data_IF_997627976030
#
_entry.id   IF_997627976030
#
_cell.length_a   1.000
_cell.length_b   1.000
_cell.length_c   1.000
_cell.angle_alpha   90.00
_cell.angle_beta   90.00
_cell.angle_gamma   90.00
#
_symmetry.space_group_name_H-M   'P 1'
#
loop_
_entity.id
_entity.type
_entity.pdbx_description
1 polymer ?
#
# COMPACT_ATOMS: atom_id res chain seq x y z
N UNK A 1 -24.22 -6.84 12.75
CA UNK A 1 -25.55 -7.85 12.88
C UNK A 1 -25.51 -8.82 12.78
N UNK A 2 -24.92 -10.03 12.22
CA UNK A 2 -24.07 -11.26 12.26
C UNK A 2 -23.31 -11.63 13.60
N UNK A 3 -22.79 -10.95 14.29
CA UNK A 3 -21.93 -11.34 15.20
C UNK A 3 -22.95 -11.93 16.48
N UNK A 4 -24.11 -10.72 16.74
CA UNK A 4 -25.29 -11.12 18.06
C UNK A 4 -25.77 -12.35 17.30
N UNK A 5 -25.93 -12.80 15.74
CA UNK A 5 -26.77 -13.70 15.60
C UNK A 5 -26.09 -15.01 15.74
N UNK A 6 -24.73 -15.13 15.92
CA UNK A 6 -23.84 -16.03 16.29
C UNK A 6 -23.38 -16.20 17.25
N UNK A 7 -24.00 -15.60 18.31
CA UNK A 7 -23.77 -15.30 19.65
C UNK A 7 -22.12 -14.86 20.26
N UNK A 8 -21.77 -13.99 19.09
CA UNK A 8 -20.27 -13.45 18.99
C UNK A 8 -20.14 -12.48 19.94
N UNK A 9 -18.85 -11.85 20.57
CA UNK A 9 -18.64 -10.51 20.97
C UNK A 9 -18.01 -9.68 20.50
N UNK A 10 -16.97 -10.18 19.44
CA UNK A 10 -16.69 -9.71 17.71
C UNK A 10 -17.18 -9.58 16.90
N UNK A 11 -16.35 -9.34 15.77
CA UNK A 11 -16.03 -9.91 14.23
C UNK A 11 -14.18 -10.82 14.82
N UNK A 12 -14.83 -12.70 14.26
CA UNK A 12 -13.67 -13.29 14.75
C UNK A 12 -12.46 -13.14 13.79
N UNK A 13 -13.18 -12.37 12.43
CA UNK A 13 -11.89 -12.38 11.08
C UNK A 13 -11.87 -11.18 10.70
N UNK A 14 -11.61 -10.12 11.90
CA UNK A 14 -10.72 -8.73 11.41
C UNK A 14 -9.58 -9.18 11.23
N UNK A 15 -9.83 -8.09 10.11
CA UNK A 15 -8.33 -7.94 9.55
C UNK A 15 -6.80 -6.93 10.10
N UNK A 16 -7.50 -6.53 11.58
CA UNK A 16 -6.59 -6.09 11.98
C UNK A 16 -5.97 -6.64 12.92
N UNK A 17 -4.68 -6.52 13.23
CA UNK A 17 -3.75 -7.12 14.01
C UNK A 17 -3.80 -6.84 15.40
N UNK A 18 -4.68 -8.19 16.11
CA UNK A 18 -4.92 -8.46 17.43
C UNK A 18 -4.33 -10.21 17.70
N UNK A 19 -3.43 -9.18 18.97
CA UNK A 19 -2.14 -10.38 19.46
C UNK A 19 -3.42 -11.65 20.10
N UNK A 20 -5.10 -11.37 20.53
CA UNK A 20 -5.48 -12.37 21.15
C UNK A 20 -6.23 -13.50 19.98
N UNK A 21 -5.98 -13.11 19.28
CA UNK A 21 -5.87 -13.99 17.88
C UNK A 21 -4.90 -14.65 16.95
N UNK A 22 -3.91 -14.75 17.65
CA UNK A 22 -2.57 -15.12 17.44
C UNK A 22 -2.78 -16.52 17.81
N UNK A 23 -3.18 -17.11 16.33
CA UNK A 23 -2.81 -18.61 16.34
C UNK A 23 -1.34 -19.38 15.81
N UNK A 24 -0.63 -19.43 16.73
CA UNK A 24 0.61 -20.12 16.46
C UNK A 24 0.75 -21.61 16.38
N UNK A 25 0.10 -22.36 15.12
CA UNK A 25 0.38 -23.24 14.75
C UNK A 25 1.76 -23.69 14.79
N UNK A 26 2.07 -25.17 14.63
CA UNK A 26 3.51 -25.88 14.75
C UNK A 26 4.40 -25.22 13.85
N UNK A 27 4.49 -25.14 12.73
CA UNK A 27 5.26 -23.84 12.04
C UNK A 27 5.38 -22.67 12.73
N UNK A 28 4.67 -22.26 13.33
CA UNK A 28 4.68 -20.55 13.65
C UNK A 28 5.40 -20.77 15.03
N UNK A 29 5.42 -21.68 15.44
CA UNK A 29 6.49 -22.43 16.85
C UNK A 29 7.66 -22.25 16.36
N UNK A 30 7.77 -23.18 15.75
CA UNK A 30 9.72 -23.56 14.95
C UNK A 30 10.25 -22.40 14.73
N UNK A 31 8.97 -21.79 13.89
CA UNK A 31 9.81 -20.05 12.94
C UNK A 31 10.02 -19.46 14.19
N UNK A 32 9.16 -18.74 15.07
CA UNK A 32 9.54 -17.95 16.58
C UNK A 32 10.92 -18.90 17.05
N UNK A 33 10.93 -19.87 17.70
CA UNK A 33 11.96 -20.43 18.51
C UNK A 33 13.42 -20.23 17.35
N UNK A 34 13.52 -20.78 15.93
CA UNK A 34 14.45 -20.26 14.99
C UNK A 34 14.64 -18.87 15.05
N UNK A 35 13.99 -17.70 15.37
CA UNK A 35 13.76 -16.41 14.83
C UNK A 35 14.65 -15.91 16.59
N UNK A 36 14.34 -16.19 17.93
CA UNK A 36 14.89 -16.07 19.14
C UNK A 36 16.31 -16.89 19.14
N UNK A 37 16.44 -17.63 18.49
CA UNK A 37 17.59 -18.51 18.93
C UNK A 37 18.53 -17.67 18.10
N UNK A 38 18.38 -16.98 16.83
CA UNK A 38 19.09 -16.63 16.12
C UNK A 38 19.41 -15.07 16.49
N UNK A 39 18.51 -14.75 17.39
CA UNK A 39 18.67 -13.00 18.12
C UNK A 39 19.72 -13.71 19.70
N UNK A 40 19.48 -14.85 20.44
CA UNK A 40 20.34 -15.23 21.06
C UNK A 40 21.68 -15.46 21.52
N UNK A 41 21.65 -16.46 20.33
CA UNK A 41 23.20 -17.22 20.11
C UNK A 41 24.64 -16.63 19.00
N UNK A 42 23.83 -15.30 18.48
CA UNK A 42 25.12 -14.69 17.70
C UNK A 42 25.32 -13.95 16.41
N UNK A 43 25.80 -12.79 16.64
CA UNK A 43 25.50 -12.37 15.16
C UNK A 43 25.38 -12.73 13.82
N UNK A 44 24.77 -11.83 13.10
CA UNK A 44 24.72 -11.84 11.59
C UNK A 44 23.41 -11.53 11.35
N UNK A 45 22.72 -12.03 9.71
CA UNK A 45 21.21 -11.98 9.55
C UNK A 45 20.73 -13.32 9.76
N UNK A 46 19.10 -13.13 10.47
CA UNK A 46 18.14 -13.88 10.27
C UNK A 46 16.81 -13.38 8.94
N UNK A 47 16.90 -14.19 8.30
CA UNK A 47 15.74 -14.34 7.07
C UNK A 47 14.68 -14.84 7.32
N UNK A 48 13.65 -14.42 7.51
CA UNK A 48 12.31 -15.06 7.47
C UNK A 48 11.41 -14.40 6.18
N UNK A 49 11.03 -15.52 5.53
CA UNK A 49 10.44 -14.81 4.17
C UNK A 49 8.95 -16.00 4.27
N UNK A 50 7.78 -15.41 3.46
CA UNK A 50 6.37 -16.01 3.24
C UNK A 50 5.66 -15.37 2.54
N UNK A 51 4.62 -16.36 1.92
CA UNK A 51 3.52 -15.29 1.02
C UNK A 51 3.20 -14.15 1.68
N UNK A 52 2.26 -13.53 1.05
CA UNK A 52 1.19 -12.64 1.41
C UNK A 52 0.31 -13.06 2.00
N UNK A 53 -0.10 -12.43 3.23
CA UNK A 53 -0.94 -12.53 4.32
C UNK A 53 -0.49 -14.35 5.35
N UNK A 54 0.66 -14.82 5.41
CA UNK A 54 0.96 -15.66 6.17
C UNK A 54 1.15 -15.55 7.57
N UNK A 55 1.56 -14.15 7.94
CA UNK A 55 1.12 -14.20 9.00
C UNK A 55 2.68 -13.34 9.64
N UNK A 56 3.36 -13.28 8.48
CA UNK A 56 4.69 -12.50 8.79
C UNK A 56 4.67 -11.35 9.90
N UNK A 57 3.76 -10.38 9.79
CA UNK A 57 3.55 -9.00 10.89
C UNK A 57 3.21 -9.60 12.15
N UNK A 58 2.19 -10.33 12.10
CA UNK A 58 1.71 -11.61 13.48
C UNK A 58 2.82 -12.37 14.43
N UNK A 59 3.87 -12.69 13.35
CA UNK A 59 5.49 -13.22 13.98
C UNK A 59 6.28 -12.60 14.54
N UNK A 60 6.07 -11.08 13.85
CA UNK A 60 7.20 -10.13 14.48
C UNK A 60 6.49 -9.57 15.70
N UNK A 61 5.23 -9.31 15.83
CA UNK A 61 4.51 -9.16 17.43
C UNK A 61 4.79 -10.53 18.16
N UNK A 62 4.54 -11.27 17.53
CA UNK A 62 4.71 -12.30 18.95
C UNK A 62 6.60 -12.95 19.19
N UNK A 63 7.02 -12.79 18.72
CA UNK A 63 8.69 -12.36 19.01
C UNK A 63 8.80 -11.19 19.60
N UNK A 64 8.15 -10.06 19.62
CA UNK A 64 8.70 -8.95 20.31
C UNK A 64 8.11 -9.00 21.92
N UNK A 65 6.58 -9.67 21.86
CA UNK A 65 6.19 -10.38 22.99
C UNK A 65 7.33 -11.30 23.95
N UNK A 66 7.78 -11.79 23.00
CA UNK A 66 8.75 -13.04 23.77
C UNK A 66 10.40 -12.62 23.97
N UNK A 67 10.69 -11.64 23.86
CA UNK A 67 12.07 -11.06 23.59
C UNK A 67 12.03 -10.63 24.90
N UNK A 68 13.66 -11.26 25.47
CA UNK A 68 14.08 -10.85 26.84
C UNK A 68 14.56 -9.65 27.00
N UNK A 69 13.76 -8.87 28.32
CA UNK A 69 13.58 -7.62 28.57
C UNK A 69 15.55 -7.02 28.42
N UNK A 70 16.36 -7.59 28.47
CA UNK A 70 18.07 -6.98 27.61
C UNK A 70 17.76 -6.62 26.25
N UNK A 71 17.16 -6.86 25.15
CA UNK A 71 16.94 -6.66 24.13
C UNK A 71 16.45 -5.09 23.67
N UNK A 72 17.29 -4.52 23.13
CA UNK A 72 16.21 -3.02 22.58
C UNK A 72 16.45 -3.48 21.07
N UNK A 73 15.22 -2.87 20.25
CA UNK A 73 14.49 -3.44 19.28
C UNK A 73 14.64 -2.18 18.21
N UNK A 74 15.18 -1.69 16.86
CA UNK A 74 14.36 -1.07 16.29
C UNK A 74 13.81 -2.05 14.83
N UNK A 75 12.75 -1.32 14.94
CA UNK A 75 11.65 -2.11 14.02
C UNK A 75 11.52 -1.19 12.71
N UNK A 76 11.46 -1.16 11.56
CA UNK A 76 11.51 -0.34 10.51
C UNK A 76 10.21 -1.64 9.13
N UNK A 77 9.32 -0.52 9.35
CA UNK A 77 7.95 -1.36 8.76
C UNK A 77 7.90 -1.30 7.48
N UNK A 78 8.49 0.03 7.12
CA UNK A 78 8.55 0.77 5.60
C UNK A 78 9.89 1.01 4.79
N UNK A 79 10.27 -0.06 4.13
CA UNK A 79 11.37 -0.20 3.20
C UNK A 79 11.93 1.25 2.15
N UNK A 80 10.57 1.65 1.56
CA UNK A 80 11.14 2.94 0.59
C UNK A 80 11.34 4.18 1.16
N UNK A 81 12.27 3.85 2.19
CA UNK A 81 13.56 4.40 2.46
C UNK A 81 15.06 4.72 1.82
N UNK A 82 15.59 6.03 1.88
CA UNK A 82 17.20 6.13 1.27
C UNK A 82 17.65 5.92 2.36
N UNK A 83 18.63 5.67 2.21
CA UNK A 83 20.28 5.31 3.34
C UNK A 83 20.16 6.18 4.54
N UNK A 84 20.15 7.18 4.47
CA UNK A 84 19.55 8.07 5.03
C UNK A 84 18.36 8.30 6.62
N UNK A 85 17.36 8.18 5.58
CA UNK A 85 16.36 7.75 5.95
C UNK A 85 16.04 6.51 6.79
N UNK A 86 16.71 5.27 6.30
CA UNK A 86 16.85 4.35 6.76
C UNK A 86 17.47 4.34 8.03
N UNK A 87 18.62 4.77 8.28
CA UNK A 87 19.41 5.00 9.42
C UNK A 87 18.38 5.88 10.25
N UNK A 88 18.42 7.43 10.11
CA UNK A 88 17.16 7.94 10.77
C UNK A 88 16.66 7.04 11.51
N UNK A 89 15.41 6.19 10.98
CA UNK A 89 14.33 5.29 11.27
C UNK A 89 14.85 4.65 12.01
N UNK A 90 16.31 4.05 12.33
CA UNK A 90 16.81 3.22 13.41
C UNK A 90 16.97 4.24 14.41
N UNK A 91 17.50 5.01 14.22
CA UNK A 91 17.92 5.93 15.19
C UNK A 91 16.75 6.38 16.21
N UNK A 92 15.58 6.84 15.37
CA UNK A 92 14.37 7.30 15.57
C UNK A 92 13.66 6.14 16.80
N UNK A 93 13.94 5.17 16.46
CA UNK A 93 12.84 4.13 17.19
C UNK A 93 14.09 3.50 18.30
N UNK A 94 15.60 3.77 18.34
CA UNK A 94 15.98 3.14 19.19
C UNK A 94 16.56 4.37 20.37
N UNK A 95 16.01 5.56 20.05
CA UNK A 95 15.71 7.06 20.83
C UNK A 95 16.90 7.31 21.01
N UNK A 96 17.92 7.18 19.89
CA UNK A 96 19.43 7.75 19.70
C UNK A 96 19.11 9.18 19.29
N UNK A 97 19.70 10.16 20.05
CA UNK A 97 19.41 11.60 19.61
C UNK A 97 20.58 11.89 18.26
N UNK A 98 20.14 12.49 17.51
CA UNK A 98 20.93 12.91 16.19
C UNK A 98 20.66 14.32 16.03
N UNK A 99 21.86 15.10 15.65
CA UNK A 99 22.11 16.79 15.75
C UNK A 99 21.26 16.63 13.71
N UNK A 100 20.23 18.02 13.54
CA UNK A 100 19.31 17.95 12.87
C UNK A 100 20.14 17.82 11.52
N UNK A 101 21.33 18.82 11.35
CA UNK A 101 22.22 18.79 10.60
C UNK A 101 23.55 17.16 10.23
N UNK A 102 23.38 16.50 10.63
CA UNK A 102 24.34 15.35 10.80
C UNK A 102 24.32 15.05 9.27
N UNK A 103 25.96 14.45 9.12
CA UNK A 103 26.08 14.01 8.45
C UNK A 103 25.90 12.41 8.00
N UNK A 104 25.80 11.59 7.30
CA UNK A 104 25.57 10.01 7.26
C UNK A 104 26.74 9.41 7.90
N UNK A 105 27.93 9.98 8.00
CA UNK A 105 28.84 9.13 8.84
C UNK A 105 28.28 9.70 10.46
N UNK A 106 27.84 10.72 10.23
CA UNK A 106 27.66 11.22 12.13
C UNK A 106 26.27 10.15 12.57
N UNK A 107 25.23 9.75 11.61
CA UNK A 107 24.33 9.04 12.01
C UNK A 107 24.86 7.23 12.70
N UNK A 108 25.72 6.79 11.69
CA UNK A 108 26.83 5.88 11.73
C UNK A 108 27.32 5.81 13.27
N UNK A 109 28.55 6.92 13.44
CA UNK A 109 28.69 6.95 14.60
C UNK A 109 27.97 7.02 15.72
N UNK A 110 27.23 8.21 15.53
CA UNK A 110 25.94 7.92 16.82
C UNK A 110 25.48 5.97 17.14
N UNK A 111 25.12 5.77 16.38
CA UNK A 111 24.06 4.39 15.95
C UNK A 111 25.76 3.40 16.95
N UNK A 112 26.81 3.79 16.84
CA UNK A 112 28.19 2.69 16.65
C UNK A 112 28.43 2.76 18.53
N UNK A 113 28.48 4.21 18.61
CA UNK A 113 28.41 4.44 19.68
C UNK A 113 27.42 3.77 20.96
N UNK A 114 25.87 4.28 20.33
CA UNK A 114 24.98 3.81 21.05
C UNK A 114 24.95 1.83 21.80
N UNK A 115 25.25 1.28 20.24
CA UNK A 115 25.68 -0.24 20.10
C UNK A 115 26.60 -1.18 20.60
N UNK A 116 27.87 0.11 21.24
CA UNK A 116 28.75 0.28 22.41
C UNK A 116 27.97 -0.16 23.97
N UNK A 117 27.57 0.93 24.22
CA UNK A 117 27.18 1.39 25.66
C UNK A 117 26.08 0.16 25.71
N UNK A 118 25.37 -0.29 24.86
CA UNK A 118 24.02 -1.09 25.03
C UNK A 118 25.23 -2.42 25.53
N UNK A 119 25.90 -2.63 24.68
CA UNK A 119 27.13 -4.18 25.09
C UNK A 119 27.50 -4.18 26.43
N UNK A 120 27.83 -2.92 26.94
CA UNK A 120 28.58 -2.84 27.55
C UNK A 120 28.03 -2.87 29.03
N UNK A 121 26.40 -2.85 28.91
CA UNK A 121 25.17 -2.69 30.21
C UNK A 121 24.80 -4.39 29.43
N UNK A 122 25.29 -5.56 28.89
CA UNK A 122 25.01 -6.92 28.66
C UNK A 122 23.48 -6.62 27.81
N UNK A 123 23.16 -5.62 27.62
CA UNK A 123 22.23 -5.30 26.44
C UNK A 123 22.35 -5.56 24.89
N UNK A 124 21.30 -5.93 24.46
CA UNK A 124 21.57 -6.76 22.77
C UNK A 124 20.60 -5.68 21.98
N UNK A 125 21.19 -5.28 20.94
CA UNK A 125 20.43 -4.11 19.88
C UNK A 125 20.42 -5.37 18.58
N UNK A 126 18.63 -5.41 18.15
CA UNK A 126 17.64 -5.97 16.86
C UNK A 126 17.38 -5.19 16.42
N UNK A 127 17.83 -4.94 15.12
CA UNK A 127 17.66 -4.32 13.95
C UNK A 127 16.18 -5.65 13.35
N UNK A 128 14.99 -4.75 13.04
CA UNK A 128 13.69 -5.66 12.42
C UNK A 128 13.26 -5.28 11.17
N UNK A 129 13.32 -5.67 9.93
CA UNK A 129 12.96 -4.72 8.60
C UNK A 129 12.43 -5.71 7.81
N UNK A 130 11.15 -5.20 7.72
CA UNK A 130 9.48 -5.78 7.15
C UNK A 130 9.66 -5.10 5.97
N UNK A 131 9.17 -6.58 5.03
CA UNK A 131 9.02 -5.80 3.64
C UNK A 131 10.57 -5.76 3.08
N UNK A 132 11.42 -6.53 3.47
CA UNK A 132 13.00 -6.41 2.99
C UNK A 132 12.66 -6.79 1.69
N UNK A 133 12.28 -7.34 0.51
CA UNK A 133 12.05 -7.65 -0.52
C UNK A 133 11.98 -6.18 -1.43
N UNK A 134 11.85 -4.92 -0.95
CA UNK A 134 11.18 -3.89 -1.26
C UNK A 134 12.94 -2.85 -1.29
N UNK A 135 13.31 -3.44 -0.64
CA UNK A 135 14.47 -2.65 -0.16
C UNK A 135 15.27 -2.31 -1.68
N UNK A 136 16.32 -1.46 -1.79
CA UNK A 136 17.22 -1.59 -2.39
C UNK A 136 18.76 -2.13 -2.70
N UNK A 137 19.19 -2.22 -3.51
CA UNK A 137 20.74 -3.37 -3.21
C UNK A 137 21.58 -1.81 -2.83
N UNK A 138 21.53 -0.70 -2.80
CA UNK A 138 22.48 -0.32 -2.32
C UNK A 138 21.85 0.19 -0.73
N UNK A 139 20.75 -0.43 -0.14
CA UNK A 139 20.41 -0.36 1.17
C UNK A 139 20.52 -1.64 1.75
N UNK A 140 20.57 -2.44 1.02
CA UNK A 140 21.36 -4.31 1.60
C UNK A 140 22.61 -4.17 1.96
N UNK A 141 23.10 -3.65 1.06
CA UNK A 141 24.92 -3.18 0.92
C UNK A 141 25.22 -2.31 2.52
N UNK A 142 24.36 -1.12 2.44
CA UNK A 142 24.51 -0.03 3.84
C UNK A 142 24.34 -1.29 5.04
N UNK A 143 23.23 -2.18 5.03
CA UNK A 143 22.74 -3.44 6.09
C UNK A 143 24.27 -4.03 6.21
N UNK A 144 24.26 -4.50 5.58
CA UNK A 144 25.71 -5.29 5.18
C UNK A 144 26.86 -5.08 6.33
N UNK A 145 27.41 -3.43 5.94
CA UNK A 145 28.49 -2.53 6.27
C UNK A 145 28.02 -2.34 8.10
N UNK A 146 27.08 -2.29 8.40
CA UNK A 146 26.35 -2.16 9.71
C UNK A 146 26.69 -3.55 10.42
N UNK A 147 26.48 -4.71 9.80
CA UNK A 147 27.01 -6.37 10.77
C UNK A 147 28.42 -6.04 11.10
N UNK A 148 29.14 -4.74 10.53
CA UNK A 148 30.68 -4.96 10.83
C UNK A 148 31.04 -4.29 11.85
N UNK A 149 30.10 -3.57 12.66
CA UNK A 149 29.67 -2.98 13.95
C UNK A 149 30.12 -4.00 14.71
N UNK A 150 31.09 -4.27 15.66
CA UNK A 150 31.19 -5.64 16.14
C UNK A 150 32.39 -5.03 17.29
N UNK A 151 32.68 -5.42 18.54
CA UNK A 151 33.90 -5.57 19.02
C UNK A 151 34.61 -7.00 18.95
N UNK A 152 35.87 -7.06 19.11
CA UNK A 152 36.94 -8.33 18.87
C UNK A 152 36.56 -9.64 19.43
N UNK A 153 35.07 -9.63 20.20
CA UNK A 153 34.39 -10.86 20.21
C UNK A 153 33.33 -11.18 20.12
N UNK A 154 32.53 -9.76 19.70
CA UNK A 154 30.80 -10.14 19.50
C UNK A 154 30.38 -9.36 18.40
N UNK A 155 29.57 -9.53 17.84
CA UNK A 155 28.62 -8.60 16.60
C UNK A 155 27.79 -7.74 17.84
N UNK A 156 27.65 -6.30 16.95
CA UNK A 156 26.94 -5.58 18.23
C UNK A 156 25.38 -5.08 17.53
N UNK A 157 24.96 -5.83 16.57
CA UNK A 157 23.85 -5.46 15.72
C UNK A 157 23.78 -7.40 15.19
N UNK A 158 21.99 -7.28 16.07
CA UNK A 158 21.50 -8.48 14.82
C UNK A 158 20.40 -8.08 14.15
N UNK A 159 20.61 -8.69 12.99
CA UNK A 159 19.93 -7.96 11.90
C UNK A 159 18.29 -8.91 11.03
N UNK A 160 17.34 -9.29 11.38
CA UNK A 160 16.02 -9.80 11.37
C UNK A 160 15.63 -9.30 9.76
N UNK A 161 15.76 -9.81 8.69
CA UNK A 161 15.17 -9.50 7.52
C UNK A 161 13.79 -9.96 7.30
N UNK A 162 12.49 -10.00 7.11
CA UNK A 162 11.35 -10.36 7.28
C UNK A 162 10.67 -9.74 5.41
N UNK A 163 10.20 -10.75 4.82
CA UNK A 163 9.84 -10.30 3.55
C UNK A 163 8.96 -11.41 2.62
N UNK A 164 8.77 -11.11 1.53
CA UNK A 164 8.07 -12.16 0.46
C UNK A 164 9.15 -13.39 0.47
N UNK A 165 8.79 -14.39 -1.08
CA UNK A 165 10.01 -15.14 -0.93
C UNK A 165 11.19 -14.59 -2.24
N UNK A 166 10.69 -13.36 -2.64
CA UNK A 166 11.64 -12.30 -3.44
C UNK A 166 13.23 -12.10 -2.98
N UNK A 167 12.48 -12.05 -1.66
CA UNK A 167 13.57 -11.61 -0.79
C UNK A 167 14.97 -12.55 -0.72
N UNK A 168 14.56 -13.90 -0.77
CA UNK A 168 15.30 -15.33 -0.72
C UNK A 168 15.88 -15.37 -2.18
N UNK A 169 15.46 -14.79 -3.35
CA UNK A 169 16.10 -14.92 -4.59
C UNK A 169 16.75 -13.79 -4.41
N UNK A 170 16.47 -12.48 -4.09
CA UNK A 170 17.59 -11.05 -3.96
C UNK A 170 18.78 -11.75 -3.04
N UNK A 171 18.46 -11.90 -1.95
CA UNK A 171 19.51 -12.30 -1.33
C UNK A 171 20.84 -13.33 -2.09
N UNK A 172 19.46 -14.09 -2.55
CA UNK A 172 21.04 -15.42 -3.51
C UNK A 172 21.06 -14.79 -5.14
N UNK A 173 21.36 -13.66 -5.12
CA UNK A 173 21.97 -12.98 -6.31
C UNK A 173 23.22 -12.84 -5.97
N UNK A 174 24.04 -12.63 -7.49
CA UNK A 174 25.37 -13.11 -7.10
C UNK A 174 25.82 -11.50 -6.36
N UNK A 175 25.80 -10.18 -6.36
CA UNK A 175 25.83 -9.10 -5.69
C UNK A 175 25.74 -9.06 -4.79
N UNK A 176 24.50 -10.07 -3.89
CA UNK A 176 24.53 -9.95 -2.47
C UNK A 176 24.76 -11.03 -1.78
N UNK A 177 26.12 -11.99 -2.49
CA UNK A 177 26.04 -13.07 -2.30
C UNK A 177 27.33 -12.90 -0.63
N UNK A 178 27.93 -11.91 -0.42
CA UNK A 178 28.59 -11.54 0.94
C UNK A 178 27.47 -11.05 2.11
N UNK A 179 26.34 -10.74 1.46
CA UNK A 179 25.49 -10.44 2.41
C UNK A 179 24.64 -12.02 3.15
N UNK A 180 24.26 -12.59 1.65
CA UNK A 180 23.81 -13.60 2.34
C UNK A 180 24.89 -15.09 2.15
N UNK A 181 26.25 -15.08 2.57
CA UNK A 181 26.69 -16.09 3.23
C UNK A 181 26.84 -15.34 4.76
N UNK A 182 26.24 -14.22 5.41
CA UNK A 182 26.39 -13.58 6.33
C UNK A 182 24.58 -14.44 7.32
N UNK A 183 23.80 -14.78 6.32
CA UNK A 183 22.88 -15.15 6.80
C UNK A 183 22.08 -16.70 7.61
N UNK A 184 22.39 -16.60 9.12
CA UNK A 184 22.58 -17.39 10.07
C UNK A 184 21.68 -18.42 10.03
N UNK A 185 20.37 -17.70 9.96
CA UNK A 185 19.17 -18.83 9.89
C UNK A 185 18.11 -17.99 8.94
N UNK A 186 17.66 -19.44 8.25
CA UNK A 186 16.35 -18.60 7.11
C UNK A 186 15.47 -19.79 7.79
N UNK A 187 14.35 -19.26 7.70
CA UNK A 187 13.12 -19.76 7.98
C UNK A 187 11.93 -19.41 6.87
N UNK A 188 11.39 -20.37 6.68
CA UNK A 188 10.15 -19.77 5.17
C UNK A 188 8.69 -20.00 5.82
N UNK A 189 7.81 -19.28 6.16
CA UNK A 189 6.55 -19.40 6.61
C UNK A 189 6.09 -19.62 5.30
N UNK A 190 5.62 -20.90 5.55
CA UNK A 190 4.17 -21.48 4.57
C UNK A 190 2.95 -21.37 5.02
N UNK A 191 1.98 -21.13 4.54
CA UNK A 191 0.67 -21.38 4.20
C UNK A 191 0.25 -22.78 5.48
N UNK A 192 -1.20 -22.61 5.94
CA UNK A 192 -1.54 -23.45 6.63
C UNK A 192 -1.77 -25.20 6.49
N UNK A 193 -2.01 -26.29 6.94
CA UNK A 193 -2.52 -27.57 6.81
C UNK A 193 -4.19 -27.72 6.78
N UNK A 194 -4.81 -28.33 6.29
CA UNK A 194 -5.75 -28.64 6.52
C UNK A 194 -6.46 -28.69 8.24
N UNK A 195 -5.55 -29.48 9.05
CA UNK A 195 -5.86 -29.59 10.30
C UNK A 195 -5.52 -27.91 10.86
N UNK A 196 -4.72 -27.23 10.70
CA UNK A 196 -3.94 -26.06 11.46
C UNK A 196 -5.07 -25.18 10.88
N UNK A 197 -5.57 -25.05 9.44
CA UNK A 197 -6.33 -24.20 8.93
C UNK A 197 -8.15 -24.53 9.67
N UNK A 198 -8.49 -25.78 10.53
CA UNK A 198 -9.57 -25.98 10.78
C UNK A 198 -9.31 -25.28 12.63
N UNK A 199 -8.02 -25.66 13.09
CA UNK A 199 -7.69 -24.98 14.03
C UNK A 199 -7.92 -23.29 14.15
N UNK A 200 -7.13 -22.86 13.27
CA UNK A 200 -7.27 -21.40 12.89
C UNK A 200 -8.81 -20.45 13.40
N UNK A 201 -9.95 -21.41 12.40
CA UNK A 201 -10.58 -21.15 11.93
C UNK A 201 -11.63 -20.95 13.65
N UNK A 202 -11.43 -22.58 14.20
CA UNK A 202 -12.18 -22.56 15.59
C UNK A 202 -11.67 -21.79 16.53
N UNK A 203 -9.84 -21.65 16.81
CA UNK A 203 -9.23 -20.72 17.59
C UNK A 203 -9.99 -18.84 17.74
N UNK A 204 -9.91 -18.98 16.44
CA UNK A 204 -10.63 -17.18 15.76
C UNK A 204 -11.84 -17.33 16.63
N UNK A 205 -12.90 -18.26 15.66
CA UNK A 205 -14.11 -18.10 16.60
C UNK A 205 -14.21 -18.36 18.19
N UNK A 206 -13.77 -19.34 18.92
CA UNK A 206 -13.49 -19.32 20.31
C UNK A 206 -13.12 -17.96 21.29
N UNK A 207 -12.17 -17.01 20.35
CA UNK A 207 -11.81 -16.04 21.06
C UNK A 207 -12.69 -14.86 21.11
N UNK A 208 -13.52 -15.20 19.81
CA UNK A 208 -14.48 -13.84 19.69
C UNK A 208 -15.82 -14.87 20.51
N UNK A 209 -15.62 -15.77 21.17
CA UNK A 209 -16.91 -16.06 22.09
C UNK A 209 -17.83 -17.45 22.19
N UNK A 210 -17.69 -17.93 20.61
CA UNK A 210 -18.29 -18.77 19.88
C UNK A 210 -18.64 -20.13 20.99
N UNK A 211 -19.83 -20.72 21.24
CA UNK A 211 -19.64 -22.04 22.30
C UNK A 211 -19.69 -23.44 21.39
N UNK A 212 -20.59 -23.01 20.20
CA UNK A 212 -20.78 -24.24 19.35
C UNK A 212 -19.94 -23.88 18.02
N UNK A 213 -19.66 -25.17 17.39
CA UNK A 213 -19.30 -24.86 16.38
C UNK A 213 -20.24 -24.20 15.23
N UNK A 214 -19.34 -23.38 14.51
CA UNK A 214 -20.87 -22.53 13.69
C UNK A 214 -19.96 -22.67 12.14
N UNK A 215 -18.87 -22.97 11.85
CA UNK A 215 -18.69 -23.65 10.38
C UNK A 215 -18.75 -25.28 10.47
N UNK A 216 -19.13 -26.06 9.68
CA UNK A 216 -19.59 -27.44 9.27
C UNK A 216 -18.36 -27.90 8.73
N UNK A 217 -17.79 -29.15 9.35
CA UNK A 217 -16.57 -29.76 8.52
C UNK A 217 -16.37 -29.68 7.06
N UNK A 218 -17.23 -29.43 6.29
CA UNK A 218 -17.12 -29.50 5.26
C UNK A 218 -16.76 -27.85 4.48
N UNK A 219 -17.66 -27.22 5.24
CA UNK A 219 -17.46 -25.44 4.84
C UNK A 219 -15.91 -25.15 5.47
N UNK A 220 -14.91 -25.76 6.22
CA UNK A 220 -13.47 -26.12 7.13
C UNK A 220 -12.54 -26.13 5.63
N UNK A 221 -13.39 -27.55 5.16
CA UNK A 221 -12.13 -27.80 4.28
C UNK A 221 -12.30 -26.98 2.89
N UNK A 222 -13.55 -26.53 2.62
CA UNK A 222 -14.33 -25.55 1.72
C UNK A 222 -12.86 -24.12 1.80
N UNK A 223 -12.82 -23.96 3.33
CA UNK A 223 -12.01 -22.83 3.04
C UNK A 223 -10.63 -22.60 3.11
N UNK A 224 -10.13 -23.95 3.77
CA UNK A 224 -8.92 -24.40 3.16
C UNK A 224 -8.65 -24.18 1.72
N UNK A 225 -9.43 -24.83 1.25
CA UNK A 225 -9.67 -25.28 -0.52
C UNK A 225 -9.13 -23.94 -1.29
N UNK A 226 -9.99 -22.95 -0.99
CA UNK A 226 -10.11 -21.93 -1.60
C UNK A 226 -8.68 -21.06 -1.36
N UNK A 227 -8.36 -20.78 -0.17
CA UNK A 227 -7.79 -19.69 0.70
C UNK A 227 -6.39 -20.18 0.64
N UNK A 228 -6.17 -21.57 0.73
CA UNK A 228 -4.56 -22.11 -0.21
C UNK A 228 -3.88 -22.11 1.22
N UNK A 229 -4.96 -21.96 2.18
CA UNK A 229 -4.06 -22.24 3.97
C UNK A 229 -3.65 -20.39 4.10
N UNK A 230 -4.01 -19.59 3.56
CA UNK A 230 -2.94 -18.17 4.04
C UNK A 230 -4.21 -17.98 4.89
N UNK A 231 -4.15 -17.08 6.04
CA UNK A 231 -4.35 -16.64 6.92
C UNK A 231 -5.32 -15.44 6.51
N UNK A 232 -5.02 -14.55 5.96
CA UNK A 232 -5.58 -13.53 5.34
C UNK A 232 -6.84 -13.49 4.59
N UNK A 233 -6.91 -14.81 3.51
CA UNK A 233 -7.72 -15.10 2.77
C UNK A 233 -8.73 -16.12 3.48
N UNK A 234 -8.60 -16.96 4.34
CA UNK A 234 -9.30 -17.21 5.18
C UNK A 234 -9.89 -16.41 6.56
N UNK A 235 -9.61 -15.63 6.84
CA UNK A 235 -10.21 -14.39 7.03
C UNK A 235 -11.06 -13.56 6.44
N UNK A 236 -10.86 -13.55 5.18
CA UNK A 236 -12.03 -12.52 4.24
C UNK A 236 -13.04 -13.36 3.65
N UNK A 237 -12.68 -14.45 3.80
CA UNK A 237 -13.70 -15.78 3.23
C UNK A 237 -14.59 -16.09 4.50
N UNK A 238 -14.22 -16.52 5.91
CA UNK A 238 -14.71 -16.42 6.66
C UNK A 238 -15.47 -15.27 7.18
N UNK A 239 -15.20 -13.87 7.10
CA UNK A 239 -16.42 -12.68 7.22
C UNK A 239 -17.60 -12.67 6.45
N UNK A 240 -16.82 -13.29 5.41
CA UNK A 240 -18.34 -13.04 3.94
C UNK A 240 -18.73 -14.21 4.17
N UNK A 241 -18.56 -15.50 4.59
CA UNK A 241 -19.67 -16.70 4.81
C UNK A 241 -19.92 -16.89 5.58
N UNK A 242 -20.18 -16.08 7.16
CA UNK A 242 -20.68 -15.73 8.24
C UNK A 242 -21.70 -14.59 7.73
N UNK A 243 -21.63 -13.89 7.17
CA UNK A 243 -22.53 -12.64 6.37
C UNK A 243 -23.39 -13.53 5.62
N UNK A 244 -22.88 -14.45 4.92
CA UNK A 244 -24.21 -14.77 3.98
C UNK A 244 -24.95 -15.92 4.34
N UNK A 245 -24.14 -16.61 5.78
CA UNK A 245 -24.91 -17.77 6.76
C UNK A 245 -25.98 -16.78 7.23
N UNK A 246 -25.88 -15.73 7.88
CA UNK A 246 -27.05 -14.77 8.73
C UNK A 246 -28.16 -14.20 7.89
N UNK A 247 -27.49 -14.10 6.38
CA UNK A 247 -28.51 -13.63 5.48
C UNK A 247 -29.57 -14.63 4.87
N UNK A 248 -29.40 -15.75 5.11
CA UNK A 248 -30.16 -16.63 4.98
C UNK A 248 -30.78 -17.05 6.24
N UNK A 249 -30.70 -17.05 6.92
CA UNK A 249 -31.28 -17.17 8.24
C UNK A 249 -30.38 -18.98 8.84
N UNK A 250 -28.91 -18.86 8.51
CA UNK A 250 -28.91 -20.23 8.86
C UNK A 250 -27.49 -20.07 9.65
N UNK A 251 -27.99 -21.44 10.88
CA UNK A 251 -27.39 -20.81 12.62
C UNK A 251 -25.42 -21.83 12.01
N UNK A 252 -25.38 -22.63 10.85
CA UNK A 252 -24.16 -22.83 10.85
C UNK A 252 -23.79 -22.76 9.60
N UNK A 253 -22.56 -22.28 8.80
CA UNK A 253 -21.53 -21.86 7.62
C UNK A 253 -21.17 -23.22 6.98
N UNK A 254 -22.03 -23.66 5.81
CA UNK A 254 -21.98 -24.96 5.17
C UNK A 254 -21.03 -24.55 3.60
N UNK A 255 -20.22 -25.72 3.12
CA UNK A 255 -19.60 -25.30 2.24
C UNK A 255 -20.26 -24.82 0.67
N UNK A 256 -21.10 -24.80 0.61
CA UNK A 256 -21.79 -23.73 0.01
C UNK A 256 -21.73 -22.31 0.13
N UNK A 257 -21.85 -21.87 1.08
CA UNK A 257 -21.36 -20.28 1.56
C UNK A 257 -20.41 -19.71 1.43
N UNK A 258 -19.42 -20.92 1.73
CA UNK A 258 -18.03 -20.72 1.47
C UNK A 258 -17.65 -20.54 0.44
N UNK A 259 -18.20 -21.67 -0.84
CA UNK A 259 -17.84 -21.17 -2.25
C UNK A 259 -18.42 -20.05 -2.97
N UNK A 260 -19.58 -19.67 -2.17
CA UNK A 260 -19.80 -18.50 -2.73
C UNK A 260 -19.29 -17.31 -2.45
N UNK A 261 -18.78 -16.99 -1.08
CA UNK A 261 -18.17 -16.20 -0.34
C UNK A 261 -16.82 -16.02 -1.14
N UNK A 262 -16.25 -17.03 -1.75
CA UNK A 262 -14.80 -17.22 -2.27
C UNK A 262 -15.26 -16.61 -3.74
N UNK A 263 -16.68 -16.78 -4.56
CA UNK A 263 -16.54 -16.48 -5.72
C UNK A 263 -16.82 -14.76 -5.61
N UNK A 264 -17.66 -14.20 -4.77
CA UNK A 264 -17.85 -12.99 -3.91
C UNK A 264 -16.43 -12.06 -4.56
N UNK A 265 -15.60 -12.40 -3.28
CA UNK A 265 -13.88 -11.79 -3.35
C UNK A 265 -13.53 -11.67 -4.49
N UNK A 266 -13.49 -13.13 -5.71
CA UNK A 266 -12.52 -12.88 -7.00
C UNK A 266 -13.45 -12.11 -7.90
N UNK A 267 -14.57 -12.27 -7.43
CA UNK A 267 -15.27 -11.39 -8.98
C UNK A 267 -15.24 -9.64 -7.84
N UNK A 268 -14.85 -9.06 -6.72
CA UNK A 268 -14.77 -8.22 -6.67
C UNK A 268 -13.63 -7.55 -7.15
N UNK A 269 -12.42 -8.48 -7.58
CA UNK A 269 -11.10 -8.47 -8.01
C UNK A 269 -10.71 -8.32 -9.78
N UNK A 270 -11.89 -9.12 -11.10
CA UNK A 270 -12.57 -8.83 -11.88
C UNK A 270 -13.72 -8.19 -12.21
N UNK A 271 -12.56 -6.67 -13.18
CA UNK A 271 -13.86 -5.85 -13.91
C UNK A 271 -14.84 -6.88 -14.57
N UNK A 272 -15.95 -6.53 -14.57
CA UNK A 272 -17.06 -7.57 -15.07
C UNK A 272 -16.67 -7.42 -16.67
N UNK A 273 -16.57 -8.11 -17.34
CA UNK A 273 -16.61 -8.60 -18.77
C UNK A 273 -17.67 -8.96 -19.34
N UNK A 274 -19.19 -9.34 -18.54
CA UNK A 274 -20.55 -9.22 -18.60
C UNK A 274 -20.78 -8.00 -18.93
N UNK A 275 -20.41 -6.65 -18.41
CA UNK A 275 -20.97 -5.30 -19.05
C UNK A 275 -20.68 -4.87 -20.10
N UNK A 276 -19.27 -5.20 -20.94
CA UNK A 276 -18.63 -4.95 -21.96
C UNK A 276 -19.59 -5.62 -23.25
N UNK A 277 -20.11 -6.88 -22.62
CA UNK A 277 -20.82 -7.58 -24.28
C UNK A 277 -22.05 -6.94 -24.15
N UNK A 278 -22.45 -6.75 -23.01
CA UNK A 278 -24.18 -6.17 -22.89
C UNK A 278 -24.04 -4.79 -24.04
N UNK A 279 -22.76 -4.12 -23.34
CA UNK A 279 -22.80 -2.77 -24.26
C UNK A 279 -22.51 -3.01 -25.75
N UNK A 280 -21.56 -3.92 -25.90
CA UNK A 280 -21.38 -4.23 -27.35
C UNK A 280 -22.15 -4.67 -28.03
N UNK A 281 -23.23 -5.41 -27.91
CA UNK A 281 -24.73 -5.77 -28.05
C UNK A 281 -25.34 -5.16 -28.10
N UNK A 282 -26.05 -3.90 -27.25
CA UNK A 282 -26.67 -2.91 -27.52
C UNK A 282 -26.19 -1.64 -28.71
N UNK A 283 -24.63 -1.72 -28.78
CA UNK A 283 -24.01 -0.51 -29.73
C UNK A 283 -24.16 -1.28 -31.09
N UNK A 284 -24.27 -2.72 -31.14
CA UNK A 284 -24.45 -3.39 -32.77
C UNK A 284 -25.59 -3.26 -32.85
N UNK A 285 -26.44 -3.24 -32.00
CA UNK A 285 -27.89 -2.97 -32.15
C UNK A 285 -28.68 -1.48 -32.51
N UNK A 286 -27.93 -0.87 -32.08
CA UNK A 286 -28.20 0.69 -32.14
C UNK A 286 -27.89 1.14 -33.48
N UNK A 287 -26.50 0.95 -34.15
CA UNK A 287 -26.00 0.91 -35.36
C UNK A 287 -26.99 -0.08 -36.61
N UNK A 288 -27.11 -0.83 -36.16
CA UNK A 288 -28.03 -2.25 -37.13
C UNK A 288 -29.81 -1.19 -37.41
N UNK A 289 -30.04 -0.48 -36.21
CA UNK A 289 -31.18 0.08 -36.21
C UNK A 289 -30.81 1.47 -37.32
N UNK A 290 -29.82 2.71 -36.95
CA UNK A 290 -29.84 3.24 -37.46
C UNK A 290 -29.24 3.01 -38.82
N UNK A 291 -28.69 2.06 -39.24
CA UNK A 291 -28.42 2.24 -40.81
C UNK A 291 -29.84 1.90 -41.44
N UNK A 292 -30.76 1.12 -41.09
CA UNK A 292 -32.31 0.53 -41.39
C UNK A 292 -33.08 0.96 -41.48
N UNK A 293 -32.91 3.06 -40.41
CA UNK A 293 -33.50 3.68 -40.53
C UNK A 293 -33.60 4.95 -41.48
N UNK A 294 -31.96 4.93 -42.02
CA UNK A 294 -31.51 5.72 -43.14
C UNK A 294 -31.81 4.93 -44.35
N UNK A 295 -31.95 4.07 -44.76
CA UNK A 295 -32.10 3.02 -45.58
C UNK A 295 -33.87 3.18 -46.35
N UNK A 296 -34.52 3.66 -45.09
CA UNK A 296 -36.30 3.74 -44.62
C UNK A 296 -36.62 5.44 -45.45
N UNK A 297 -35.66 6.37 -44.30
CA UNK A 297 -36.05 7.68 -44.75
C UNK A 297 -35.54 8.58 -45.66
N UNK A 298 -34.71 7.91 -46.23
CA UNK A 298 -34.03 8.53 -47.47
C UNK A 298 -34.22 7.87 -48.88
N UNK A 299 -35.84 8.03 -49.20
CA UNK A 299 -35.51 7.73 -51.14
C UNK A 299 -35.70 8.58 -51.75
N UNK A 300 -35.76 10.04 -51.31
CA UNK A 300 -36.33 11.36 -51.95
C UNK A 300 -35.54 12.60 -52.55
N UNK A 301 -34.23 12.79 -51.81
CA UNK A 301 -33.60 13.78 -51.90
C UNK A 301 -32.47 13.86 -52.28
N UNK A 302 -32.32 13.27 -53.80
CA UNK A 302 -31.94 13.36 -55.03
C UNK A 302 -32.29 13.75 -56.25
N UNK A 303 -32.66 15.21 -56.22
CA UNK A 303 -33.41 15.88 -57.45
C UNK A 303 -32.48 17.22 -57.58
N UNK A 304 -31.48 16.44 -58.58
CA UNK A 304 -30.57 17.30 -59.39
C UNK A 304 -30.72 18.92 -59.45
N UNK A 305 -29.97 20.24 -59.29
CA UNK A 305 -29.47 21.41 -59.62
C UNK A 305 -28.02 21.30 -60.47
N UNK A 306 -28.02 21.40 -61.01
CA UNK A 306 -27.60 21.51 -62.18
C UNK A 306 -27.01 22.78 -62.43
N UNK A 307 -25.39 23.91 -62.45
CA UNK A 307 -25.18 24.53 -62.88
C UNK A 307 -23.25 24.07 -63.42
N UNK A 308 -23.74 23.41 -64.66
CA UNK A 308 -22.25 23.15 -65.70
C UNK A 308 -21.70 24.35 -65.77
N UNK A 309 -20.12 24.21 -65.99
CA UNK A 309 -19.40 24.57 -67.39
C UNK A 309 -18.26 23.79 -67.57
N UNK A 310 -18.39 23.48 -68.84
CA UNK A 310 -17.25 22.72 -69.63
C UNK A 310 -16.03 22.37 -69.27
N UNK A 311 -15.63 20.77 -69.93
CA UNK A 311 -14.95 19.73 -70.43
C UNK A 311 -13.64 20.51 -70.89
N UNK A 312 -12.09 20.43 -70.99
CA UNK A 312 -11.47 19.61 -71.34
C UNK A 312 -10.69 18.87 -70.93
N UNK A 313 -10.41 17.33 -71.39
CA UNK A 313 -9.84 16.45 -71.32
C UNK A 313 -8.43 16.34 -72.02
N UNK A 314 -7.67 14.94 -71.80
CA UNK A 314 -6.34 15.07 -71.19
C UNK A 314 -5.24 14.29 -71.75
N UNK A 315 -4.19 14.24 -70.99
CA UNK A 315 -3.43 12.96 -71.23
C UNK A 315 -1.87 12.97 -70.68
N UNK A 316 -1.49 11.90 -69.84
CA UNK A 316 -0.51 10.81 -69.35
C UNK A 316 0.79 11.45 -70.60
N UNK A 317 1.65 11.37 -69.72
CA UNK A 317 2.51 10.39 -68.67
C UNK A 317 3.98 10.21 -68.50
N UNK A 318 4.76 10.46 -67.65
CA UNK A 318 6.36 9.75 -67.81
C UNK A 318 7.13 10.03 -66.19
N UNK A 319 7.03 8.67 -65.49
CA UNK A 319 8.17 8.99 -64.74
C UNK A 319 9.54 8.97 -65.13
N UNK A 320 10.64 8.88 -64.72
CA UNK A 320 12.02 8.14 -64.26
C UNK A 320 12.88 8.85 -63.08
N UNK A 321 13.19 7.96 -62.38
CA UNK A 321 14.60 7.68 -61.56
C UNK A 321 15.05 8.87 -60.74
N UNK A 322 15.45 8.03 -59.34
CA UNK A 322 16.88 8.09 -58.38
C UNK A 322 17.82 9.12 -58.05
N UNK A 323 17.88 9.94 -56.76
CA UNK A 323 18.91 9.82 -56.18
C UNK A 323 20.22 10.70 -55.89
N UNK A 324 21.33 10.83 -54.94
CA UNK A 324 20.95 11.03 -54.12
C UNK A 324 22.33 12.08 -53.19
N UNK A 325 22.15 12.38 -51.89
CA UNK A 325 23.43 12.96 -51.28
C UNK A 325 23.02 14.43 -50.43
N UNK A 326 22.80 14.62 -49.42
CA UNK A 326 24.21 14.32 -48.46
C UNK A 326 25.02 15.91 -48.07
N UNK A 327 24.96 16.14 -46.81
CA UNK A 327 25.83 17.49 -46.43
C UNK A 327 27.69 17.64 -46.76
N UNK A 328 28.54 17.86 -45.66
CA UNK A 328 27.82 18.71 -44.72
C UNK A 328 28.55 20.25 -44.56
N UNK A 329 28.32 21.33 -43.18
CA UNK A 329 29.60 21.93 -42.73
C UNK A 329 29.48 23.59 -43.20
N UNK A 330 29.58 24.68 -42.31
CA UNK A 330 29.88 24.61 -40.89
C UNK A 330 29.85 26.36 -40.78
N UNK A 331 30.17 26.53 -39.56
CA UNK A 331 30.04 27.96 -38.63
C UNK A 331 29.51 29.72 -39.58
N UNK A 332 29.24 30.13 -38.41
CA UNK A 332 30.21 31.06 -37.54
C UNK A 332 29.38 32.19 -36.58
N UNK A 333 29.55 32.46 -35.57
CA UNK A 333 29.75 33.29 -34.57
C UNK A 333 28.82 34.25 -34.78
N UNK A 334 28.35 35.27 -33.78
CA UNK A 334 28.40 36.13 -32.92
C UNK A 334 27.50 36.42 -31.44
N UNK A 335 28.29 36.97 -30.23
CA UNK A 335 27.92 37.73 -29.37
C UNK A 335 27.81 39.05 -29.40
N UNK A 336 27.11 40.17 -28.91
CA UNK A 336 27.43 40.14 -27.46
C UNK A 336 25.57 40.61 -26.98
N UNK A 337 25.36 41.00 -25.61
CA UNK A 337 25.76 42.27 -24.58
C UNK A 337 25.47 41.98 -23.31
N UNK A 338 25.78 42.28 -22.47
CA UNK A 338 25.56 43.06 -20.53
C UNK A 338 24.10 43.72 -20.89
N UNK A 339 23.27 43.31 -19.81
CA UNK A 339 22.16 43.42 -18.88
C UNK A 339 21.97 43.46 -17.53
N UNK A 340 22.47 44.33 -17.08
CA UNK A 340 22.36 44.50 -15.53
C UNK A 340 20.88 44.12 -15.34
N UNK A 341 20.19 42.66 -14.46
CA UNK A 341 18.77 43.45 -13.94
C UNK A 341 18.85 43.04 -12.36
N UNK A 342 18.89 44.24 -11.78
CA UNK A 342 18.21 44.01 -10.06
C UNK A 342 17.10 43.07 -9.54
N UNK A 343 17.60 41.88 -9.52
CA UNK A 343 16.94 41.28 -8.38
C UNK A 343 16.65 41.50 -7.02
N UNK A 344 15.63 42.02 -7.03
CA UNK A 344 15.45 42.42 -5.40
C UNK A 344 15.27 40.84 -4.44
N UNK A 345 16.12 41.16 -3.06
CA UNK A 345 16.04 40.57 -1.95
C UNK A 345 14.51 40.46 -1.69
N UNK A 346 13.54 39.31 -2.22
CA UNK A 346 12.90 39.08 -1.18
C UNK A 346 12.92 37.85 -0.38
N UNK A 347 13.31 38.77 0.77
CA UNK A 347 13.79 38.09 2.30
C UNK A 347 12.52 36.84 2.23
N UNK A 348 13.12 35.94 2.40
CA UNK A 348 12.78 34.60 3.30
C UNK A 348 12.15 34.96 4.77
N UNK A 349 10.59 35.11 4.89
CA UNK A 349 10.13 35.23 6.45
C UNK A 349 9.36 33.83 6.35
N UNK A 350 10.38 32.54 6.88
CA UNK A 350 9.91 31.83 6.85
C UNK A 350 9.09 31.64 8.52
N UNK A 351 7.89 32.33 8.61
CA UNK A 351 7.23 32.06 9.90
C UNK A 351 6.78 30.84 10.12
N UNK A 352 7.34 30.33 11.34
CA UNK A 352 6.72 29.31 12.47
C UNK A 352 5.66 30.11 12.88
N UNK A 353 4.27 29.96 12.59
CA UNK A 353 3.17 30.06 12.76
C UNK A 353 2.71 28.93 13.22
N UNK A 354 2.26 28.56 14.68
CA UNK A 354 1.95 27.18 15.24
C UNK A 354 0.22 27.27 14.77
N UNK A 355 0.34 25.39 14.30
CA UNK A 355 -1.27 25.42 13.89
C UNK A 355 -2.48 26.15 14.39
N UNK A 356 -2.23 26.13 15.77
CA UNK A 356 -3.02 27.30 16.13
C UNK A 356 -3.72 29.17 15.89
N UNK A 357 -2.31 29.41 15.52
CA UNK A 357 -1.94 31.01 15.39
C UNK A 357 -2.77 30.75 13.68
N UNK A 358 -2.72 29.67 12.72
CA UNK A 358 -3.20 29.20 11.33
C UNK A 358 -4.81 29.06 11.61
N UNK A 359 -5.36 28.26 12.94
CA UNK A 359 -6.78 27.52 12.92
C UNK A 359 -7.55 29.17 13.50
N UNK A 360 -6.39 29.69 14.17
CA UNK A 360 -7.27 31.20 14.74
C UNK A 360 -7.30 32.31 13.47
N UNK A 361 -7.25 32.42 12.24
CA UNK A 361 -7.10 33.17 11.38
C UNK A 361 -8.48 33.62 10.66
N UNK A 362 -9.25 35.11 10.49
CA UNK A 362 -10.45 34.81 9.97
C UNK A 362 -10.06 35.07 8.30
N UNK A 363 -8.93 34.99 7.89
CA UNK A 363 -9.01 34.56 6.45
C UNK A 363 -8.89 33.38 6.45
N UNK A 364 -8.75 32.46 7.23
CA UNK A 364 -8.39 30.79 6.49
C UNK A 364 -9.88 30.44 6.82
N UNK A 365 -10.66 29.85 5.51
CA UNK A 365 -12.07 29.51 5.98
C UNK A 365 -11.46 27.42 6.58
N UNK A 366 -12.16 28.04 7.48
CA UNK A 366 -11.96 26.47 7.92
C UNK A 366 -12.97 25.28 8.45
N UNK A 367 -14.60 25.52 7.56
CA UNK A 367 -15.58 25.20 7.43
C UNK A 367 -15.81 24.09 6.38
N UNK A 368 -16.71 23.47 6.70
CA UNK A 368 -16.93 21.76 5.81
C UNK A 368 -16.84 22.43 4.09
N UNK A 369 -18.08 23.81 3.94
CA UNK A 369 -18.01 23.35 2.12
C UNK A 369 -16.82 24.17 1.77
N UNK A 370 -16.02 24.93 2.29
CA UNK A 370 -14.83 25.93 1.93
C UNK A 370 -13.98 24.10 1.94
N UNK A 371 -13.86 23.24 2.48
CA UNK A 371 -12.92 22.56 2.93
C UNK A 371 -13.30 21.59 1.00
N UNK A 372 -14.24 21.37 1.02
CA UNK A 372 -14.85 20.29 -0.29
C UNK A 372 -14.90 20.88 -1.40
N UNK A 373 -14.58 22.51 -1.66
CA UNK A 373 -14.44 23.70 -2.83
C UNK A 373 -13.36 23.68 -2.77
N UNK A 374 -12.16 23.78 -2.13
CA UNK A 374 -10.93 23.33 -2.26
C UNK A 374 -10.42 21.91 -2.55
N UNK A 375 -10.88 21.23 -2.09
CA UNK A 375 -11.17 19.46 -2.74
C UNK A 375 -11.39 19.28 -4.24
N UNK A 376 -12.50 19.58 -4.10
CA UNK A 376 -12.86 19.83 -5.50
C UNK A 376 -12.10 20.27 -6.71
N UNK A 377 -11.78 21.96 -6.14
CA UNK A 377 -10.77 22.68 -7.43
C UNK A 377 -9.38 22.10 -7.55
N UNK A 378 -8.73 21.07 -6.92
CA UNK A 378 -7.78 19.98 -6.48
C UNK A 378 -7.88 19.30 -7.60
N UNK A 379 -9.10 18.64 -7.96
CA UNK A 379 -9.27 18.01 -8.98
C UNK A 379 -10.08 18.34 -10.06
N UNK A 380 -9.99 19.55 -9.99
CA UNK A 380 -10.25 20.40 -11.46
C UNK A 380 -12.05 20.61 -11.51
N UNK A 381 -12.77 19.85 -10.99
CA UNK A 381 -14.15 19.88 -10.60
C UNK A 381 -15.02 21.82 -9.49
N UNK A 382 -15.83 21.88 -9.94
CA UNK A 382 -16.67 23.14 -9.32
C UNK A 382 -17.58 22.67 -8.66
N UNK A 383 -17.33 22.84 -7.42
CA UNK A 383 -18.38 22.01 -5.97
C UNK A 383 -20.02 23.29 -6.33
N UNK A 384 -19.54 24.39 -6.64
CA UNK A 384 -21.62 25.49 -6.70
C UNK A 384 -21.82 24.75 -8.11
N UNK A 385 -21.28 23.89 -8.96
CA UNK A 385 -21.91 23.30 -10.21
C UNK A 385 -22.74 22.55 -10.17
N UNK A 386 -22.52 21.69 -8.53
CA UNK A 386 -23.27 20.33 -8.47
C UNK A 386 -24.47 20.61 -6.94
N UNK A 387 -25.81 19.83 -7.75
CA UNK A 387 -26.64 19.75 -6.64
C UNK A 387 -26.78 18.92 -5.05
N UNK A 388 -26.86 19.67 -4.17
CA UNK A 388 -26.63 19.04 -2.67
C UNK A 388 -26.46 19.83 -1.36
N UNK A 389 -27.28 18.54 -0.53
CA UNK A 389 -27.16 19.45 1.00
C UNK A 389 -25.61 19.21 1.79
N UNK A 390 -25.37 18.71 1.30
CA UNK A 390 -23.79 18.11 1.66
C UNK A 390 -22.56 17.72 0.51
N UNK A 391 -21.36 18.28 0.86
CA UNK A 391 -20.19 18.27 0.49
C UNK A 391 -20.16 16.30 -0.56
N UNK A 392 -21.00 15.82 0.26
CA UNK A 392 -20.69 13.99 0.00
C UNK A 392 -21.52 13.75 -0.90
N UNK A 393 -23.13 14.20 -0.83
CA UNK A 393 -24.03 14.74 -2.40
C UNK A 393 -23.78 15.01 -3.69
N UNK A 394 -22.99 16.22 -3.54
CA UNK A 394 -22.24 17.42 -4.32
C UNK A 394 -21.47 16.15 -5.13
N UNK A 395 -20.25 15.87 -3.93
CA UNK A 395 -19.61 14.76 -4.73
C UNK A 395 -20.16 13.56 -5.69
N UNK A 396 -21.12 13.05 -5.11
CA UNK A 396 -21.76 11.91 -5.70
C UNK A 396 -22.35 12.05 -7.23
N UNK A 397 -22.90 13.29 -6.85
CA UNK A 397 -23.33 13.89 -8.41
C UNK A 397 -22.09 14.11 -9.57
N UNK A 398 -20.72 14.65 -8.93
CA UNK A 398 -19.45 14.50 -9.87
C UNK A 398 -18.71 13.15 -10.02
N UNK A 399 -19.37 12.19 -9.58
CA UNK A 399 -19.18 10.43 -10.02
C UNK A 399 -18.21 10.13 -8.84
N UNK A 400 -17.75 10.95 -7.55
CA UNK A 400 -16.97 10.69 -6.80
C UNK A 400 -17.29 9.88 -5.70
N UNK A 401 -17.05 9.50 -4.75
CA UNK A 401 -17.73 8.44 -3.58
C UNK A 401 -16.42 9.53 -2.41
N UNK A 402 -16.93 9.68 -1.51
CA UNK A 402 -17.15 9.61 0.03
C UNK A 402 -16.16 8.74 0.61
N UNK A 403 -15.04 9.04 1.17
CA UNK A 403 -14.60 7.51 2.24
C UNK A 403 -14.42 8.49 3.82
N UNK A 404 -15.37 8.19 4.59
CA UNK A 404 -14.96 8.56 6.34
C UNK A 404 -14.56 7.23 6.53
N UNK A 405 -13.26 7.94 7.47
CA UNK A 405 -12.38 6.93 8.00
C UNK A 405 -11.79 7.63 9.36
N UNK A 406 -11.80 7.30 10.46
CA UNK A 406 -11.05 7.78 11.63
C UNK A 406 -9.70 6.91 11.32
N UNK A 407 -8.36 7.92 12.00
CA UNK A 407 -7.24 7.44 11.67
C UNK A 407 -6.13 8.41 12.41
N UNK A 408 -4.61 7.89 11.61
CA UNK A 408 -3.40 8.70 12.26
C UNK A 408 -2.80 9.28 10.98
N UNK A 409 -2.27 10.21 10.96
CA UNK A 409 -1.27 10.60 9.74
C UNK A 409 -0.88 10.12 9.26
N UNK A 410 -0.48 8.59 9.90
CA UNK A 410 -0.17 7.60 8.89
C UNK A 410 -0.62 6.90 8.08
N UNK A 411 -1.79 6.60 8.01
CA UNK A 411 -3.28 6.37 7.93
C UNK A 411 -3.40 7.36 6.33
N UNK A 412 -3.01 8.63 6.93
CA UNK A 412 -3.65 9.81 5.45
C UNK A 412 -2.59 9.62 4.52
N UNK A 413 -1.45 9.60 4.79
CA UNK A 413 -0.26 9.49 4.30
C UNK A 413 -0.50 7.75 3.35
N UNK A 414 -0.79 6.52 3.97
CA UNK A 414 -0.95 5.95 2.89
C UNK A 414 -1.95 5.72 1.82
N UNK A 415 -3.17 6.57 2.06
CA UNK A 415 -3.98 6.63 1.40
C UNK A 415 -3.26 7.35 0.08
N UNK A 416 -2.26 9.04 -0.02
CA UNK A 416 -1.64 9.78 -0.49
C UNK A 416 -2.49 10.18 -1.55
N UNK A 417 -4.17 10.79 -1.19
CA UNK A 417 -4.89 11.32 -1.84
C UNK A 417 -5.42 12.70 -0.61
N UNK A 418 -5.76 14.09 -1.54
CA UNK A 418 -6.20 15.14 -0.99
C UNK A 418 -7.24 14.23 0.27
N UNK A 419 -7.03 14.88 1.26
CA UNK A 419 -8.05 14.68 2.28
C UNK A 419 -8.51 15.67 3.50
N UNK A 420 -9.84 15.52 3.72
CA UNK A 420 -10.25 16.94 4.23
C UNK A 420 -10.28 15.70 5.57
N UNK A 421 -9.81 16.65 6.91
CA UNK A 421 -9.49 16.46 8.36
C UNK A 421 -10.11 17.58 9.40
N UNK A 422 -10.62 16.66 9.77
CA UNK A 422 -11.38 17.28 11.32
C UNK A 422 -10.47 17.72 12.47
N UNK A 423 -10.06 18.95 12.57
CA UNK A 423 -9.40 19.11 13.88
C UNK A 423 -9.92 19.86 15.03
N UNK A 424 -9.34 19.80 16.16
CA UNK A 424 -10.35 20.57 17.47
C UNK A 424 -9.14 21.54 17.90
N UNK A 425 -9.56 22.48 18.05
CA UNK A 425 -9.01 23.88 18.75
C UNK A 425 -8.78 23.55 20.09
N UNK A 426 -7.97 24.39 20.69
CA UNK A 426 -7.97 24.67 22.06
C UNK A 426 -9.14 24.97 23.29
N UNK A 427 -10.18 25.44 22.52
CA UNK A 427 -11.37 26.37 22.79
C UNK A 427 -12.64 25.23 21.94
N UNK A 428 -12.37 24.03 21.71
CA UNK A 428 -13.05 22.89 21.46
C UNK A 428 -14.11 22.96 20.07
N UNK A 429 -13.58 24.22 19.36
CA UNK A 429 -14.19 24.53 18.31
C UNK A 429 -13.74 23.43 17.15
N UNK A 430 -14.61 22.93 16.32
CA UNK A 430 -13.99 21.84 15.13
C UNK A 430 -13.87 22.86 13.94
N UNK A 431 -12.94 22.51 13.02
CA UNK A 431 -12.21 22.87 12.20
C UNK A 431 -12.38 21.84 10.83
N UNK A 432 -12.79 22.24 9.74
CA UNK A 432 -12.55 20.70 8.58
C UNK A 432 -11.26 21.71 8.06
N UNK A 433 -10.18 20.99 7.82
CA UNK A 433 -9.16 21.35 6.86
C UNK A 433 -8.68 20.52 5.64
N UNK A 434 -8.45 21.13 4.44
CA UNK A 434 -7.89 20.19 3.17
C UNK A 434 -6.28 20.29 3.84
N UNK A 435 -5.71 19.09 3.57
CA UNK A 435 -4.48 18.39 3.24
C UNK A 435 -4.34 18.02 1.68
N UNK A 436 -3.74 18.99 0.70
CA UNK A 436 -3.24 18.45 -0.64
C UNK A 436 -1.72 18.38 -0.69
N UNK A 437 -1.07 17.98 0.36
CA UNK A 437 0.10 17.39 0.23
C UNK A 437 0.56 17.14 1.73
N UNK A 438 1.24 15.98 2.05
CA UNK A 438 1.69 14.82 3.45
C UNK A 438 3.05 14.31 3.40
#
# INVERSE_FOLDING_TARGET
MYIQYFGLKENPFALSPDPRYLYLSHRHQEALAHLLYGITEGGGFVQLTGEVGTGKTMMIRALLERLPENVDVALVLYPFLSVREFLASILDDLRVERSAKGSLKGMIDALNAFLLDNHAKGRRTVLIVDEAHRLSRELLEQIRLLTNLETTKEKLLQIVLVGQPELATMLASRELRQLAQRVTARYNLTALQAAETAEYVNHRLGVAGAQTPVFTRAALRSVRRWSGGIPRLINLTGDRALLGAYAHGKARVSASMVRQAAREIEQGTRPSRSRLLVWAGTAALTVAGLAAATLWFVPDMLQTKTIGVAAVEPVKSRKVTDHPSAGPDARVASKPDAGAASVTTTEALASNSTLDAVLADPQVATDTDSAFAGLFAHWRLDYAGFAGNTGCERAQKAGLHCLFAAGTWSNLRQLNRPAIIELYDRVGTRHHVLVTEL
#
